data_IF_532775150646
#
_entry.id   IF_532775150646
#
_cell.length_a   1.000
_cell.length_b   1.000
_cell.length_c   1.000
_cell.angle_alpha   90.00
_cell.angle_beta   90.00
_cell.angle_gamma   90.00
#
_symmetry.space_group_name_H-M   'P 1'
#
loop_
_entity.id
_entity.type
_entity.pdbx_description
1 polymer ?
#
# COMPACT_ATOMS: atom_id res chain seq x y z
N UNK A 1 10.36 28.97 -5.50
CA UNK A 1 10.53 28.39 -4.26
C UNK A 1 8.76 27.27 -4.75
N UNK A 2 9.30 26.47 -5.34
CA UNK A 2 7.80 25.75 -6.01
C UNK A 2 7.17 24.75 -4.56
N UNK A 3 5.57 25.24 -4.86
CA UNK A 3 5.09 24.93 -4.04
C UNK A 3 4.06 23.45 -4.33
N UNK A 4 3.81 22.55 -3.77
CA UNK A 4 3.37 21.20 -3.58
C UNK A 4 2.33 21.69 -4.66
N UNK A 5 1.52 20.92 -5.72
CA UNK A 5 0.60 21.39 -6.30
C UNK A 5 -0.31 20.17 -5.55
N UNK A 6 -1.68 20.48 -4.84
CA UNK A 6 -3.06 19.78 -4.16
C UNK A 6 -3.74 20.17 -4.54
N UNK A 7 -5.10 18.81 -4.89
CA UNK A 7 -6.49 19.44 -5.23
C UNK A 7 -6.76 20.98 -4.91
N UNK A 8 -8.12 21.31 -5.13
CA UNK A 8 -8.43 22.48 -4.52
C UNK A 8 -9.82 22.67 -3.48
N UNK A 9 -10.35 20.95 -4.53
CA UNK A 9 -11.64 20.23 -3.67
C UNK A 9 -11.10 19.20 -3.74
N UNK A 10 -11.08 18.40 -2.98
CA UNK A 10 -10.46 16.79 -2.39
C UNK A 10 -9.55 16.61 -2.44
N UNK A 11 -9.25 14.71 -1.78
CA UNK A 11 -7.79 14.86 -1.17
C UNK A 11 -6.98 14.22 -2.22
N UNK A 12 -5.96 13.99 -2.58
CA UNK A 12 -5.11 13.81 -3.57
C UNK A 12 -5.29 12.71 -4.26
N UNK A 13 -6.07 11.71 -3.64
CA UNK A 13 -6.51 10.48 -4.19
C UNK A 13 -7.60 10.69 -5.61
N UNK A 14 -8.07 12.02 -5.50
CA UNK A 14 -8.42 12.56 -6.96
C UNK A 14 -8.10 12.21 -8.20
N UNK A 15 -6.70 12.67 -7.76
CA UNK A 15 -5.63 12.36 -9.19
C UNK A 15 -5.76 11.23 -10.10
N UNK A 16 -6.27 10.14 -9.52
CA UNK A 16 -6.51 8.78 -9.86
C UNK A 16 -7.84 8.21 -9.98
N UNK A 17 -8.67 9.32 -10.33
CA UNK A 17 -10.27 9.09 -10.57
C UNK A 17 -10.49 8.28 -11.87
N UNK A 18 -9.22 9.54 -12.83
CA UNK A 18 -9.92 9.35 -14.22
C UNK A 18 -8.80 7.90 -14.48
N UNK A 19 -7.51 7.24 -14.18
CA UNK A 19 -7.23 5.92 -14.17
C UNK A 19 -8.07 4.82 -13.46
N UNK A 20 -8.58 5.39 -12.46
CA UNK A 20 -9.22 3.86 -11.70
C UNK A 20 -10.77 4.02 -12.91
N UNK A 21 -11.60 4.89 -13.54
CA UNK A 21 -12.62 4.24 -14.40
C UNK A 21 -12.02 3.96 -16.03
N UNK A 22 -10.79 3.83 -16.23
CA UNK A 22 -10.37 3.72 -17.55
C UNK A 22 -9.89 2.01 -17.17
N UNK A 23 -9.69 1.28 -15.96
CA UNK A 23 -8.80 0.28 -15.47
C UNK A 23 -10.21 -0.89 -15.07
N UNK A 24 -9.99 -1.96 -15.52
CA UNK A 24 -10.89 -3.08 -14.91
C UNK A 24 -10.51 -3.57 -13.60
N UNK A 25 -11.21 -3.19 -12.45
CA UNK A 25 -10.74 -3.44 -11.00
C UNK A 25 -11.89 -4.44 -10.43
N UNK A 26 -11.18 -5.87 -9.55
CA UNK A 26 -12.22 -6.92 -9.24
C UNK A 26 -11.59 -6.43 -7.90
N UNK A 27 -12.60 -6.40 -6.94
CA UNK A 27 -12.76 -5.80 -5.78
C UNK A 27 -13.49 -6.98 -4.95
N UNK A 28 -12.88 -7.37 -3.74
CA UNK A 28 -13.20 -8.69 -2.86
C UNK A 28 -12.30 -9.99 -3.25
N UNK A 29 -11.21 -9.55 -4.30
CA UNK A 29 -10.59 -10.50 -5.30
C UNK A 29 -9.40 -10.81 -4.80
N UNK A 30 -9.28 -11.87 -3.73
CA UNK A 30 -7.81 -11.81 -2.91
C UNK A 30 -7.54 -13.28 -3.23
N UNK A 31 -6.06 -13.32 -3.36
CA UNK A 31 -5.02 -14.25 -4.50
C UNK A 31 -4.70 -15.10 -3.26
N UNK A 32 -4.99 -16.50 -3.36
CA UNK A 32 -4.74 -17.44 -2.02
C UNK A 32 -3.46 -18.42 -2.66
N UNK A 33 -3.55 -18.45 -3.62
CA UNK A 33 -2.05 -19.18 -4.34
C UNK A 33 -1.94 -18.87 -5.85
N UNK A 34 -0.52 -18.34 -6.21
CA UNK A 34 0.60 -18.18 -7.14
C UNK A 34 0.92 -19.09 -7.71
N UNK A 35 0.37 -20.26 -8.96
CA UNK A 35 1.78 -21.43 -9.56
C UNK A 35 2.18 -20.11 -10.44
N UNK A 36 3.30 -20.39 -10.18
CA UNK A 36 4.38 -19.54 -11.23
C UNK A 36 4.97 -20.91 -12.44
N UNK A 37 4.56 -21.90 -12.50
CA UNK A 37 5.19 -22.63 -13.22
C UNK A 37 4.20 -23.11 -14.15
N UNK A 38 2.41 -22.58 -13.66
CA UNK A 38 1.15 -23.19 -14.44
C UNK A 38 0.95 -21.56 -14.98
N UNK A 39 1.54 -20.83 -14.25
CA UNK A 39 1.27 -19.14 -14.69
C UNK A 39 -0.62 -18.93 -14.18
N UNK A 40 -0.82 -20.17 -12.98
CA UNK A 40 -2.02 -19.62 -12.51
C UNK A 40 -2.37 -19.18 -11.44
N UNK A 41 -3.53 -18.22 -11.06
CA UNK A 41 -3.69 -17.63 -9.61
C UNK A 41 -5.30 -18.55 -9.47
N UNK A 42 -5.20 -18.41 -8.16
CA UNK A 42 -6.56 -19.51 -7.22
C UNK A 42 -6.47 -18.00 -6.35
N UNK A 43 -8.08 -17.67 -5.75
CA UNK A 43 -8.56 -16.49 -5.52
C UNK A 43 -9.27 -17.21 -4.07
N UNK A 44 -9.73 -16.26 -3.44
CA UNK A 44 -10.24 -17.07 -2.05
C UNK A 44 -11.90 -17.52 -2.32
N UNK A 45 -12.37 -17.28 -3.87
CA UNK A 45 -13.69 -17.50 -3.93
C UNK A 45 -13.60 -18.55 -4.74
N UNK A 46 -12.51 -19.26 -4.94
CA UNK A 46 -12.23 -20.30 -5.75
C UNK A 46 -12.31 -20.60 -6.97
N UNK A 47 -12.12 -19.33 -7.88
CA UNK A 47 -11.89 -19.04 -8.82
C UNK A 47 -10.40 -19.42 -9.40
N UNK A 48 -10.18 -19.38 -10.59
CA UNK A 48 -9.01 -19.44 -11.06
C UNK A 48 -8.59 -18.72 -11.96
N UNK A 49 -7.62 -18.17 -12.32
CA UNK A 49 -6.95 -17.07 -14.13
C UNK A 49 -5.48 -17.56 -14.04
N UNK A 50 -5.43 -17.73 -15.06
CA UNK A 50 -4.14 -17.74 -15.97
C UNK A 50 -3.49 -16.87 -16.22
N UNK A 51 -2.17 -16.50 -16.57
CA UNK A 51 -1.79 -14.81 -16.93
C UNK A 51 -0.39 -15.01 -17.58
N UNK A 52 -0.19 -14.18 -17.91
CA UNK A 52 1.43 -13.64 -19.59
C UNK A 52 2.06 -13.43 -18.59
N UNK A 53 2.20 -12.43 -18.22
CA UNK A 53 2.53 -11.92 -17.35
C UNK A 53 2.41 -11.11 -15.67
N UNK A 54 3.02 -11.16 -14.68
CA UNK A 54 2.24 -11.05 -13.45
C UNK A 54 3.13 -9.71 -12.61
N UNK A 55 2.07 -8.43 -12.45
CA UNK A 55 2.51 -7.43 -11.98
C UNK A 55 1.68 -7.26 -10.29
N UNK A 56 2.65 -7.57 -9.49
CA UNK A 56 2.39 -7.65 -7.87
C UNK A 56 2.59 -6.87 -7.22
N UNK A 57 2.05 -5.72 -6.63
CA UNK A 57 1.90 -4.55 -5.48
C UNK A 57 1.65 -4.88 -4.13
N UNK A 58 1.56 -6.64 -4.10
CA UNK A 58 2.05 -6.75 -2.42
C UNK A 58 3.08 -6.93 -1.62
N UNK A 59 3.31 -6.57 -0.57
CA UNK A 59 4.56 -6.81 0.44
C UNK A 59 5.25 -7.58 -0.37
N UNK A 60 6.66 -7.78 -0.33
CA UNK A 60 7.56 -9.10 -0.52
C UNK A 60 7.46 -10.18 0.23
N UNK A 61 7.40 -10.05 1.65
CA UNK A 61 6.99 -11.06 2.50
C UNK A 61 5.85 -11.81 2.46
N UNK A 62 4.14 -10.75 2.40
CA UNK A 62 3.20 -11.32 1.69
C UNK A 62 3.02 -12.48 0.51
N UNK A 63 3.24 -12.03 -0.59
CA UNK A 63 3.10 -12.52 -1.97
C UNK A 63 3.89 -13.91 -1.71
N UNK A 64 4.84 -13.91 -1.37
CA UNK A 64 6.36 -15.15 -1.20
C UNK A 64 4.98 -16.11 -0.19
N UNK A 65 4.10 -16.06 0.49
CA UNK A 65 3.29 -17.15 1.65
C UNK A 65 1.95 -17.87 0.36
N UNK A 66 1.85 -16.92 -0.69
CA UNK A 66 0.95 -17.40 -1.57
C UNK A 66 1.55 -18.54 -2.54
N UNK A 67 2.92 -18.58 -2.68
CA UNK A 67 4.34 -19.05 -3.51
C UNK A 67 4.48 -20.08 -3.40
N UNK A 68 3.84 -21.46 -3.09
CA UNK A 68 4.05 -22.79 -2.52
C UNK A 68 5.71 -23.01 -2.85
N UNK A 69 5.76 -22.76 -4.15
CA UNK A 69 6.56 -23.33 -5.35
C UNK A 69 8.06 -22.58 -4.78
N UNK A 70 7.90 -21.24 -4.22
CA UNK A 70 9.33 -20.29 -3.98
C UNK A 70 10.04 -21.04 -3.41
N UNK A 71 11.63 -20.93 -4.03
CA UNK A 71 12.44 -21.15 -3.68
C UNK A 71 13.18 -21.06 -1.61
N UNK A 72 13.66 -22.08 -1.58
CA UNK A 72 13.73 -21.69 -0.06
C UNK A 72 14.51 -20.35 0.25
N UNK A 73 15.77 -20.06 -0.22
CA UNK A 73 16.33 -18.79 -0.20
C UNK A 73 15.89 -17.80 -0.04
N UNK A 74 14.50 -17.77 -0.89
CA UNK A 74 13.79 -16.61 -1.39
C UNK A 74 12.58 -16.63 -0.44
N UNK A 75 12.39 -17.63 0.27
CA UNK A 75 11.27 -17.63 1.49
C UNK A 75 12.48 -17.08 2.57
N UNK A 76 13.25 -17.44 3.10
CA UNK A 76 14.28 -17.36 3.91
C UNK A 76 14.72 -15.17 3.89
N UNK A 77 15.07 -15.33 2.83
CA UNK A 77 15.21 -13.74 2.75
C UNK A 77 14.30 -12.92 2.98
N UNK A 78 12.69 -12.83 2.53
CA UNK A 78 11.47 -12.51 2.78
C UNK A 78 11.47 -12.47 4.26
N UNK A 79 12.05 -13.18 5.15
CA UNK A 79 11.48 -13.54 6.53
C UNK A 79 12.06 -12.57 7.08
N UNK A 80 13.53 -12.47 6.84
CA UNK A 80 14.23 -11.30 7.41
C UNK A 80 14.08 -9.43 6.70
N UNK A 81 12.87 -9.08 6.11
CA UNK A 81 12.71 -8.14 5.97
C UNK A 81 12.30 -7.43 6.25
N UNK A 82 12.33 -6.19 7.80
CA UNK A 82 12.36 -5.07 8.46
C UNK A 82 11.17 -4.46 7.72
N UNK A 83 9.96 -4.24 8.51
CA UNK A 83 9.29 -2.73 8.04
C UNK A 83 8.74 -2.06 9.60
N UNK A 84 8.54 -0.93 8.89
CA UNK A 84 8.20 -0.27 10.37
C UNK A 84 6.47 0.20 10.49
N UNK A 85 6.05 0.49 11.51
CA UNK A 85 4.35 0.84 11.00
C UNK A 85 4.18 2.10 11.89
N UNK A 86 3.11 2.70 10.73
CA UNK A 86 3.02 4.06 10.51
C UNK A 86 1.45 4.35 11.51
N UNK A 87 1.54 4.95 12.57
CA UNK A 87 0.28 5.29 13.63
C UNK A 87 -0.16 6.43 12.75
N UNK A 88 -1.84 6.91 11.74
CA UNK A 88 -1.85 8.03 11.86
C UNK A 88 -3.08 8.86 11.76
N UNK A 89 -2.81 9.59 12.76
CA UNK A 89 -3.85 10.03 13.60
C UNK A 89 -4.49 11.56 13.02
N UNK A 90 -5.82 11.75 13.22
CA UNK A 90 -6.14 13.17 12.17
C UNK A 90 -7.26 13.68 13.58
N UNK A 91 -6.70 14.92 13.83
CA UNK A 91 -7.31 15.46 14.67
C UNK A 91 -7.86 17.02 13.97
N UNK A 92 -9.04 17.02 14.03
CA UNK A 92 -9.80 18.54 13.86
C UNK A 92 -10.16 19.15 15.19
N UNK A 93 -10.13 20.58 14.67
CA UNK A 93 -10.45 21.82 15.34
C UNK A 93 -11.07 22.57 15.57
N UNK A 94 -11.94 22.95 16.03
CA UNK A 94 -12.95 24.06 16.25
C UNK A 94 -12.27 25.65 16.69
N UNK A 95 -11.38 25.89 15.96
CA UNK A 95 -10.61 27.40 16.63
C UNK A 95 -10.59 28.27 15.49
N UNK A 96 -10.48 29.50 15.75
CA UNK A 96 -10.28 29.99 14.44
C UNK A 96 -8.33 30.51 14.07
N UNK A 97 -7.44 30.11 15.61
CA UNK A 97 -6.48 30.36 15.16
C UNK A 97 -5.60 29.06 15.18
N UNK A 98 -5.39 28.27 13.50
CA UNK A 98 -4.53 26.91 14.10
C UNK A 98 -3.15 26.91 13.34
N UNK A 99 -2.12 26.70 13.68
CA UNK A 99 -0.85 26.48 12.73
C UNK A 99 -0.78 26.74 11.39
N UNK A 100 -0.49 27.53 10.43
CA UNK A 100 -0.66 27.49 8.90
C UNK A 100 0.31 26.71 8.35
N UNK A 101 1.47 25.92 8.98
CA UNK A 101 2.81 25.08 8.96
C UNK A 101 1.82 23.64 8.32
N UNK A 102 2.30 23.49 6.75
CA UNK A 102 1.74 21.91 6.04
C UNK A 102 2.40 21.18 6.73
N UNK A 103 3.64 20.77 7.29
CA UNK A 103 4.41 19.83 8.13
C UNK A 103 5.24 20.04 9.04
N UNK A 104 5.71 19.11 10.09
CA UNK A 104 6.73 20.11 10.78
C UNK A 104 7.33 18.60 11.49
N UNK A 105 8.62 18.60 11.78
CA UNK A 105 8.51 17.01 12.63
C UNK A 105 9.15 17.91 14.10
N UNK A 106 9.17 16.73 15.05
CA UNK A 106 9.79 16.53 16.37
C UNK A 106 10.40 15.55 16.48
N UNK A 107 11.45 15.77 16.97
CA UNK A 107 12.75 15.49 17.36
C UNK A 107 13.41 14.82 19.40
N UNK A 108 12.39 15.37 20.01
CA UNK A 108 12.12 15.45 21.56
C UNK A 108 11.88 14.03 21.46
N UNK A 109 12.31 13.04 22.26
CA UNK A 109 12.77 12.03 22.54
C UNK A 109 11.50 11.47 23.63
N UNK A 110 11.34 12.40 24.06
CA UNK A 110 9.87 11.99 24.92
C UNK A 110 8.97 12.55 24.42
N UNK A 111 8.60 12.70 22.98
CA UNK A 111 7.04 13.10 21.96
C UNK A 111 6.88 11.72 21.13
N UNK A 112 5.96 11.07 21.36
CA UNK A 112 5.71 9.81 20.02
C UNK A 112 5.45 10.22 18.80
N UNK A 113 5.32 11.07 17.87
CA UNK A 113 5.15 11.23 17.06
C UNK A 113 6.33 12.26 16.46
N UNK A 114 6.55 11.22 15.66
CA UNK A 114 7.88 12.25 14.28
C UNK A 114 7.87 13.28 13.84
N UNK A 115 6.43 13.34 12.98
CA UNK A 115 5.72 14.39 12.21
C UNK A 115 4.23 14.60 12.79
N UNK A 116 4.20 15.58 12.30
CA UNK A 116 2.40 16.83 11.95
C UNK A 116 2.22 17.09 11.00
#
# INVERSE_FOLDING_TARGET
MHRAKIPKRRTIQSFLKNLVRQTTIEYNKEVKCIDTKKKVLSFSDGKQTSYDALISTLPLPEIIKTMPDAHKDVKDAAKNLHHTQVALISLGFNKPDIPKNLWFYVYDEDILFARV
#
